data_IF_940993957834
#
_entry.id   IF_940993957834
#
_cell.length_a   1.000
_cell.length_b   1.000
_cell.length_c   1.000
_cell.angle_alpha   90.00
_cell.angle_beta   90.00
_cell.angle_gamma   90.00
#
_symmetry.space_group_name_H-M   'P 1'
#
loop_
_entity.id
_entity.type
_entity.pdbx_description
1 polymer ?
#
# COMPACT_ATOMS: atom_id res chain seq x y z
N UNK A 1 64.09 19.89 -46.87
CA UNK A 1 64.84 19.41 -45.75
C UNK A 1 65.17 17.96 -45.41
N UNK A 2 65.58 17.06 -46.11
CA UNK A 2 66.87 16.78 -45.48
C UNK A 2 67.71 15.74 -44.52
N UNK A 3 67.85 14.74 -44.43
CA UNK A 3 68.49 13.79 -44.71
C UNK A 3 69.24 12.64 -44.14
N UNK A 4 69.13 11.44 -44.18
CA UNK A 4 69.80 10.44 -44.57
C UNK A 4 71.45 10.50 -43.95
N UNK A 5 71.74 9.48 -43.11
CA UNK A 5 73.57 8.92 -43.07
C UNK A 5 74.17 9.29 -42.30
N UNK A 6 74.71 8.27 -41.66
CA UNK A 6 75.75 7.52 -41.58
C UNK A 6 77.68 8.24 -41.32
N UNK A 7 77.93 7.89 -39.92
CA UNK A 7 79.53 7.72 -39.67
C UNK A 7 79.71 7.32 -38.66
N UNK A 8 79.70 5.55 -37.98
CA UNK A 8 81.06 5.16 -38.60
C UNK A 8 82.55 5.31 -37.75
N UNK A 9 83.42 4.56 -37.35
CA UNK A 9 84.49 4.61 -37.30
C UNK A 9 85.54 5.68 -35.95
N UNK A 10 86.36 5.09 -35.46
CA UNK A 10 86.83 4.06 -34.98
C UNK A 10 88.31 3.83 -33.86
N UNK A 11 88.90 2.80 -33.20
CA UNK A 11 90.29 2.56 -33.84
C UNK A 11 91.11 1.65 -32.21
N UNK A 12 91.37 0.10 -32.21
CA UNK A 12 92.24 0.04 -32.70
C UNK A 12 93.32 -0.19 -31.86
N UNK A 13 94.11 -1.87 -31.79
CA UNK A 13 95.46 -2.09 -30.81
C UNK A 13 95.04 -3.31 -30.42
N UNK A 14 95.41 -4.84 -31.22
CA UNK A 14 96.44 -5.18 -32.34
C UNK A 14 97.66 -5.01 -31.35
N UNK A 15 98.39 -6.01 -31.79
CA UNK A 15 100.01 -6.69 -31.52
C UNK A 15 99.36 -8.05 -31.34
N UNK A 16 100.22 -9.18 -31.09
CA UNK A 16 101.11 -9.51 -32.63
C UNK A 16 101.93 -11.31 -32.50
N UNK A 17 101.58 -12.00 -33.69
CA UNK A 17 102.34 -13.18 -33.74
C UNK A 17 102.62 -14.21 -32.49
N UNK A 18 103.53 -15.48 -33.18
CA UNK A 18 103.30 -15.83 -34.45
C UNK A 18 102.77 -17.47 -35.00
N UNK A 19 103.19 -17.62 -36.43
CA UNK A 19 102.93 -18.66 -36.69
C UNK A 19 103.72 -19.98 -36.78
N UNK A 20 103.69 -21.10 -36.17
CA UNK A 20 104.72 -22.01 -36.86
C UNK A 20 103.68 -23.37 -37.16
N UNK A 21 104.06 -23.71 -38.19
CA UNK A 21 104.37 -25.05 -38.91
C UNK A 21 103.80 -26.00 -38.60
N UNK A 22 103.63 -27.35 -39.82
CA UNK A 22 102.80 -28.12 -39.69
C UNK A 22 104.15 -28.83 -39.32
N UNK A 23 103.60 -29.68 -38.24
CA UNK A 23 104.97 -31.16 -37.51
C UNK A 23 104.57 -32.37 -38.04
N UNK A 24 105.32 -32.75 -39.00
CA UNK A 24 105.20 -34.54 -39.55
C UNK A 24 105.05 -35.11 -38.29
N UNK A 25 103.78 -36.24 -39.22
CA UNK A 25 103.53 -37.24 -38.46
C UNK A 25 104.31 -38.56 -38.27
N UNK A 26 105.64 -38.24 -38.65
CA UNK A 26 106.33 -39.19 -38.35
C UNK A 26 107.34 -39.74 -37.21
N UNK A 27 107.47 -38.68 -36.36
CA UNK A 27 108.59 -38.38 -35.80
C UNK A 27 107.90 -38.67 -34.19
N UNK A 28 106.72 -38.79 -33.86
CA UNK A 28 106.44 -39.08 -32.11
C UNK A 28 105.88 -40.62 -32.35
N UNK A 29 106.24 -41.23 -33.20
CA UNK A 29 106.11 -42.64 -32.91
C UNK A 29 107.28 -43.60 -32.15
N UNK A 30 108.54 -42.94 -31.81
CA UNK A 30 109.13 -43.69 -30.78
C UNK A 30 109.85 -43.29 -29.70
N UNK A 31 109.10 -42.61 -28.69
CA UNK A 31 109.08 -41.72 -27.29
C UNK A 31 108.16 -42.50 -26.34
N UNK A 32 107.08 -42.89 -26.85
CA UNK A 32 105.72 -42.94 -25.95
C UNK A 32 105.65 -44.93 -26.16
N UNK A 33 107.03 -44.88 -25.34
CA UNK A 33 107.11 -46.65 -25.05
C UNK A 33 108.05 -46.45 -23.65
N UNK A 34 107.74 -46.16 -22.67
CA UNK A 34 107.60 -46.13 -21.43
C UNK A 34 107.34 -45.36 -20.42
N UNK A 35 105.96 -44.96 -19.66
CA UNK A 35 105.79 -45.15 -18.36
C UNK A 35 104.80 -44.22 -17.86
N UNK A 36 103.64 -45.27 -17.43
CA UNK A 36 103.02 -45.06 -15.89
C UNK A 36 101.34 -44.75 -16.22
N UNK A 37 100.65 -45.62 -16.59
CA UNK A 37 98.90 -45.24 -16.89
C UNK A 37 98.29 -45.12 -15.53
N UNK A 38 98.57 -44.37 -14.76
CA UNK A 38 97.69 -44.25 -13.49
C UNK A 38 97.01 -43.02 -13.19
N UNK A 39 97.80 -41.59 -13.52
CA UNK A 39 98.14 -40.20 -12.97
C UNK A 39 96.45 -39.67 -14.23
N UNK A 40 96.63 -40.35 -15.61
CA UNK A 40 95.44 -40.22 -16.64
C UNK A 40 94.40 -40.89 -16.15
N UNK A 41 94.06 -41.74 -15.26
CA UNK A 41 92.87 -42.12 -14.90
C UNK A 41 92.03 -41.24 -13.82
N UNK A 42 93.10 -40.89 -12.69
CA UNK A 42 92.72 -40.37 -11.45
C UNK A 42 91.56 -38.88 -12.01
N UNK A 43 92.03 -37.79 -12.95
CA UNK A 43 92.23 -36.64 -13.58
C UNK A 43 90.81 -37.02 -13.97
N UNK A 44 90.77 -37.94 -14.99
CA UNK A 44 89.45 -38.15 -15.73
C UNK A 44 87.86 -38.79 -14.96
N UNK A 45 88.52 -39.28 -13.65
CA UNK A 45 87.67 -39.87 -12.53
C UNK A 45 86.80 -38.32 -12.02
N UNK A 46 87.95 -37.71 -11.75
CA UNK A 46 87.87 -36.45 -11.01
C UNK A 46 86.71 -35.63 -11.44
N UNK A 47 86.68 -35.30 -13.24
CA UNK A 47 86.29 -34.56 -13.53
C UNK A 47 84.52 -35.20 -13.97
N UNK A 48 84.35 -36.51 -14.21
CA UNK A 48 83.42 -37.49 -14.03
C UNK A 48 82.49 -37.57 -13.19
N UNK A 49 82.80 -36.92 -11.70
CA UNK A 49 82.32 -37.07 -10.55
C UNK A 49 81.68 -35.30 -10.86
N UNK A 50 82.55 -34.70 -10.94
CA UNK A 50 81.86 -33.27 -11.36
C UNK A 50 80.66 -32.67 -11.88
N UNK A 51 80.91 -33.45 -13.29
CA UNK A 51 80.04 -33.34 -14.58
C UNK A 51 78.60 -34.69 -14.24
N UNK A 52 78.71 -35.31 -13.01
CA UNK A 52 77.34 -35.99 -12.58
C UNK A 52 76.66 -35.39 -11.17
N UNK A 53 77.42 -34.88 -10.82
CA UNK A 53 76.94 -34.04 -9.46
C UNK A 53 76.18 -32.81 -10.12
N UNK A 54 76.71 -31.70 -11.03
CA UNK A 54 76.09 -30.81 -11.42
C UNK A 54 75.02 -31.33 -13.00
N UNK A 55 74.84 -32.51 -13.17
CA UNK A 55 73.82 -32.60 -14.10
C UNK A 55 72.88 -33.31 -13.45
N UNK A 56 73.07 -33.99 -12.09
CA UNK A 56 71.87 -34.30 -10.69
C UNK A 56 71.25 -32.88 -10.36
N UNK A 57 71.79 -32.36 -10.37
CA UNK A 57 71.91 -30.88 -10.22
C UNK A 57 70.91 -30.17 -11.20
N UNK A 58 71.17 -29.88 -11.86
CA UNK A 58 70.53 -29.45 -13.17
C UNK A 58 69.63 -29.99 -13.49
N UNK A 59 68.96 -31.66 -13.76
CA UNK A 59 68.00 -32.17 -13.62
C UNK A 59 67.18 -32.00 -12.74
N UNK A 60 67.27 -32.07 -11.37
CA UNK A 60 66.59 -31.24 -10.04
C UNK A 60 66.06 -29.92 -10.04
N UNK A 61 67.01 -28.96 -10.83
CA UNK A 61 66.42 -27.63 -11.53
C UNK A 61 65.28 -27.69 -12.40
N UNK A 62 65.65 -28.66 -13.51
CA UNK A 62 64.84 -28.52 -14.50
C UNK A 62 63.81 -29.28 -13.77
N UNK A 63 63.91 -30.24 -13.46
CA UNK A 63 62.42 -30.76 -12.88
C UNK A 63 61.44 -30.27 -12.15
N UNK A 64 62.00 -29.67 -11.26
CA UNK A 64 61.36 -28.01 -10.46
C UNK A 64 60.97 -27.20 -11.33
N UNK A 65 61.46 -26.36 -12.34
CA UNK A 65 60.91 -25.81 -13.22
C UNK A 65 59.87 -26.37 -14.32
N UNK A 66 60.42 -27.93 -14.60
CA UNK A 66 58.90 -28.40 -15.65
C UNK A 66 58.02 -28.77 -14.27
N UNK A 67 57.97 -29.06 -13.39
CA UNK A 67 56.33 -28.98 -12.42
C UNK A 67 56.20 -27.73 -12.07
N UNK A 68 56.59 -26.65 -11.91
CA UNK A 68 56.35 -25.22 -12.05
C UNK A 68 55.79 -25.05 -12.97
N UNK A 69 55.86 -25.51 -13.79
CA UNK A 69 55.30 -24.72 -15.91
C UNK A 69 54.15 -25.38 -15.70
N UNK A 70 54.04 -26.81 -15.30
CA UNK A 70 53.08 -27.61 -15.48
C UNK A 70 51.86 -27.33 -14.40
N UNK A 71 52.17 -27.16 -13.01
CA UNK A 71 51.60 -26.76 -11.94
C UNK A 71 50.66 -25.14 -12.31
N UNK A 72 51.33 -24.31 -13.28
CA UNK A 72 51.34 -22.78 -13.51
C UNK A 72 49.77 -23.24 -15.08
N UNK A 73 50.45 -23.76 -15.86
CA UNK A 73 49.77 -24.24 -17.07
C UNK A 73 48.53 -25.28 -16.27
N UNK A 74 48.40 -26.33 -15.59
CA UNK A 74 47.19 -26.49 -14.98
C UNK A 74 46.05 -25.59 -14.12
N UNK A 75 47.03 -24.46 -13.37
CA UNK A 75 46.35 -23.83 -12.85
C UNK A 75 45.19 -23.12 -13.75
N UNK A 76 46.44 -22.15 -14.97
CA UNK A 76 45.50 -21.76 -15.79
C UNK A 76 44.45 -22.28 -16.84
N UNK A 77 44.90 -23.91 -16.64
CA UNK A 77 43.23 -24.57 -17.44
C UNK A 77 42.43 -24.26 -16.55
N UNK A 78 42.43 -24.51 -15.05
CA UNK A 78 41.67 -24.55 -14.32
C UNK A 78 41.05 -22.95 -14.21
N UNK A 79 41.13 -21.96 -14.20
CA UNK A 79 40.91 -20.59 -14.05
C UNK A 79 40.05 -20.57 -15.64
N UNK A 80 41.03 -20.69 -17.13
CA UNK A 80 39.53 -21.19 -17.94
C UNK A 80 38.54 -21.30 -17.98
N UNK A 81 38.65 -23.22 -17.70
CA UNK A 81 37.66 -23.36 -17.50
C UNK A 81 36.68 -22.97 -16.85
N UNK A 82 36.67 -22.53 -15.50
CA UNK A 82 36.05 -21.88 -14.50
C UNK A 82 35.42 -20.72 -15.67
N UNK A 83 35.77 -19.63 -15.79
CA UNK A 83 35.41 -18.72 -16.75
C UNK A 83 34.65 -18.80 -17.81
N UNK A 84 34.99 -19.97 -18.39
CA UNK A 84 34.12 -20.49 -19.56
C UNK A 84 32.74 -21.15 -19.15
N UNK A 85 33.16 -22.07 -17.99
CA UNK A 85 31.61 -22.40 -17.71
C UNK A 85 30.79 -21.42 -16.54
N UNK A 86 31.40 -20.43 -16.12
CA UNK A 86 30.64 -19.45 -15.45
C UNK A 86 30.13 -18.50 -16.33
N UNK A 87 30.58 -18.11 -17.36
CA UNK A 87 29.85 -17.33 -18.39
C UNK A 87 28.69 -17.98 -19.17
N UNK A 88 29.17 -19.33 -19.59
CA UNK A 88 28.11 -19.99 -20.32
C UNK A 88 26.56 -20.26 -19.59
N UNK A 89 26.46 -19.77 -17.80
CA UNK A 89 25.08 -20.04 -17.41
C UNK A 89 24.51 -18.78 -17.64
N UNK A 90 23.57 -18.77 -18.49
CA UNK A 90 22.24 -17.74 -18.81
C UNK A 90 21.40 -17.59 -17.22
N UNK A 91 21.48 -15.84 -16.83
CA UNK A 91 21.10 -15.68 -15.73
C UNK A 91 19.60 -15.20 -16.18
N UNK A 92 18.81 -15.66 -17.06
CA UNK A 92 17.62 -15.26 -17.74
C UNK A 92 16.59 -16.57 -17.51
N UNK A 93 17.45 -17.56 -17.22
CA UNK A 93 16.75 -19.01 -16.82
C UNK A 93 17.23 -19.62 -15.64
N UNK A 94 15.88 -19.66 -14.76
CA UNK A 94 15.92 -20.19 -13.01
C UNK A 94 16.63 -21.29 -12.53
N UNK A 95 16.91 -22.10 -13.65
CA UNK A 95 17.57 -23.67 -13.25
C UNK A 95 19.45 -23.02 -13.58
N UNK A 96 19.52 -22.63 -14.77
CA UNK A 96 20.71 -21.59 -14.83
C UNK A 96 21.40 -20.95 -13.75
N UNK A 97 20.19 -19.71 -13.06
CA UNK A 97 20.45 -18.59 -12.34
C UNK A 97 21.11 -19.90 -11.36
N UNK A 98 19.90 -20.76 -10.82
CA UNK A 98 20.68 -21.22 -9.54
C UNK A 98 21.70 -21.89 -9.44
N UNK A 99 22.00 -22.50 -10.32
CA UNK A 99 23.05 -23.72 -10.79
C UNK A 99 24.37 -22.49 -10.80
N UNK A 100 24.42 -20.63 -11.47
CA UNK A 100 25.22 -20.41 -11.04
C UNK A 100 26.26 -20.06 -9.87
N UNK A 101 24.80 -19.70 -9.37
CA UNK A 101 25.07 -19.08 -7.92
C UNK A 101 25.62 -20.17 -6.98
N UNK A 102 25.43 -21.51 -7.47
CA UNK A 102 25.99 -22.79 -6.71
C UNK A 102 27.42 -23.04 -6.94
N UNK A 103 27.19 -22.85 -8.32
CA UNK A 103 29.17 -22.90 -9.08
C UNK A 103 29.96 -22.36 -8.29
N UNK A 104 29.13 -20.52 -8.47
CA UNK A 104 30.33 -19.77 -7.79
C UNK A 104 30.56 -19.68 -6.91
N UNK A 105 29.87 -20.19 -5.22
CA UNK A 105 29.94 -20.55 -4.06
C UNK A 105 30.83 -21.91 -4.21
N UNK A 106 30.91 -22.37 -4.80
CA UNK A 106 31.93 -23.62 -4.83
C UNK A 106 33.25 -23.64 -5.05
N UNK A 107 33.35 -22.43 -6.15
CA UNK A 107 34.63 -22.20 -6.91
C UNK A 107 34.78 -20.73 -6.00
N UNK A 108 34.54 -20.38 -4.99
CA UNK A 108 34.54 -19.07 -4.03
C UNK A 108 36.30 -18.51 -4.27
N UNK A 109 37.12 -19.58 -3.48
CA UNK A 109 38.67 -19.61 -3.18
C UNK A 109 39.29 -18.81 -4.74
N UNK A 110 38.82 -19.77 -5.73
CA UNK A 110 39.16 -19.69 -6.97
C UNK A 110 38.78 -18.09 -7.65
N UNK A 111 37.33 -18.27 -7.10
CA UNK A 111 37.20 -16.62 -7.36
C UNK A 111 37.47 -15.61 -7.52
N UNK A 112 37.50 -15.29 -6.14
CA UNK A 112 38.32 -14.30 -5.19
C UNK A 112 40.39 -14.04 -5.26
N UNK A 113 40.99 -15.48 -5.74
CA UNK A 113 42.57 -15.03 -6.40
C UNK A 113 42.06 -14.75 -7.56
N UNK A 114 41.44 -14.39 -8.11
CA UNK A 114 41.31 -13.33 -9.60
C UNK A 114 41.09 -12.03 -9.70
N UNK A 115 41.80 -11.31 -9.74
CA UNK A 115 41.64 -10.13 -9.81
C UNK A 115 40.92 -9.36 -10.65
N UNK A 116 40.60 -9.52 -11.57
CA UNK A 116 40.54 -9.35 -13.14
C UNK A 116 39.00 -9.64 -13.51
N UNK A 117 38.99 -10.55 -12.55
CA UNK A 117 37.50 -11.77 -12.63
C UNK A 117 36.29 -11.93 -11.49
N UNK A 118 37.02 -11.31 -10.34
CA UNK A 118 36.22 -11.85 -8.99
C UNK A 118 35.17 -10.64 -9.01
N UNK A 119 35.35 -9.17 -9.74
CA UNK A 119 34.10 -8.27 -9.91
C UNK A 119 32.94 -8.36 -10.69
N UNK A 120 33.05 -9.41 -11.81
CA UNK A 120 32.47 -9.86 -12.79
C UNK A 120 31.51 -10.91 -12.20
N UNK A 121 31.99 -12.05 -11.39
CA UNK A 121 31.55 -12.97 -10.89
C UNK A 121 30.55 -12.54 -9.63
N UNK A 122 30.86 -11.75 -9.13
CA UNK A 122 30.04 -10.97 -7.99
C UNK A 122 29.10 -10.11 -8.44
N UNK A 123 29.27 -9.30 -9.74
CA UNK A 123 27.87 -8.55 -10.34
C UNK A 123 26.76 -9.83 -11.01
N UNK A 124 27.48 -11.15 -11.55
CA UNK A 124 26.62 -11.74 -12.10
C UNK A 124 26.09 -12.69 -10.94
N UNK A 125 26.77 -13.27 -9.98
CA UNK A 125 26.26 -13.78 -8.58
C UNK A 125 24.93 -12.63 -8.59
N UNK A 126 24.70 -11.23 -8.14
CA UNK A 126 23.92 -10.29 -7.98
C UNK A 126 22.76 -10.48 -8.83
N UNK A 127 22.76 -10.46 -10.24
CA UNK A 127 22.06 -10.25 -11.09
C UNK A 127 21.05 -11.24 -11.22
N UNK A 128 21.99 -12.20 -10.61
CA UNK A 128 21.15 -13.87 -10.61
C UNK A 128 20.42 -14.08 -9.65
N UNK A 129 20.32 -13.58 -8.59
CA UNK A 129 19.70 -13.80 -7.12
C UNK A 129 18.99 -12.28 -7.23
N UNK A 130 19.12 -11.22 -7.86
CA UNK A 130 17.60 -10.43 -7.99
C UNK A 130 16.73 -11.16 -9.44
N UNK A 131 17.36 -11.84 -10.01
CA UNK A 131 16.21 -12.38 -10.89
C UNK A 131 15.44 -13.50 -10.46
N UNK A 132 15.97 -14.21 -9.66
CA UNK A 132 15.42 -15.35 -8.49
C UNK A 132 14.33 -14.69 -7.46
N UNK A 133 14.81 -13.77 -7.23
CA UNK A 133 14.15 -12.92 -6.15
C UNK A 133 12.79 -12.34 -6.89
N UNK A 134 13.04 -11.98 -8.16
CA UNK A 134 11.98 -11.03 -8.78
C UNK A 134 10.81 -12.66 -8.99
N UNK A 135 11.72 -13.75 -9.72
CA UNK A 135 10.48 -14.95 -9.92
C UNK A 135 9.69 -15.13 -9.23
N UNK A 136 10.37 -15.37 -7.71
CA UNK A 136 9.65 -15.69 -6.60
C UNK A 136 8.80 -14.53 -6.04
N UNK A 137 8.85 -13.43 -6.12
CA UNK A 137 7.45 -12.24 -6.04
C UNK A 137 6.81 -12.48 -7.18
N UNK A 138 6.94 -12.64 -8.18
CA UNK A 138 5.69 -12.63 -9.62
C UNK A 138 5.20 -14.12 -8.87
N UNK A 139 5.78 -15.26 -8.89
CA UNK A 139 4.93 -16.41 -8.68
C UNK A 139 3.96 -16.28 -6.93
N UNK A 140 4.61 -15.58 -6.01
CA UNK A 140 3.75 -15.11 -4.20
C UNK A 140 2.70 -14.50 -5.18
N UNK A 141 2.55 -12.82 -5.77
CA UNK A 141 1.37 -12.30 -6.58
C UNK A 141 0.79 -13.18 -7.50
N UNK A 142 1.03 -13.87 -8.18
CA UNK A 142 0.89 -14.98 -9.25
C UNK A 142 -0.39 -15.99 -8.26
N UNK A 143 0.16 -16.49 -7.49
CA UNK A 143 -0.66 -17.78 -6.46
C UNK A 143 -1.81 -16.45 -5.53
N UNK A 144 -1.61 -14.99 -5.20
CA UNK A 144 -2.35 -14.71 -4.39
C UNK A 144 -3.27 -14.56 -5.11
N UNK A 145 -3.25 -13.92 -6.61
CA UNK A 145 -4.51 -13.57 -7.28
C UNK A 145 -5.39 -14.92 -7.94
N UNK A 146 -4.79 -16.10 -7.84
CA UNK A 146 -5.46 -16.98 -8.18
C UNK A 146 -6.02 -17.71 -7.10
N UNK A 147 -5.78 -17.54 -5.81
CA UNK A 147 -6.46 -17.44 -4.72
C UNK A 147 -7.71 -16.28 -4.88
N UNK A 148 -8.00 -15.69 -5.24
CA UNK A 148 -8.33 -14.34 -4.79
C UNK A 148 -9.73 -15.08 -6.11
N UNK A 149 -9.44 -15.53 -7.21
CA UNK A 149 -10.07 -15.91 -8.72
C UNK A 149 -11.01 -16.88 -8.10
N UNK A 150 -10.51 -17.81 -7.12
CA UNK A 150 -10.86 -19.09 -6.56
C UNK A 150 -12.24 -18.60 -5.70
N UNK A 151 -11.99 -17.89 -4.74
CA UNK A 151 -13.00 -16.91 -4.16
C UNK A 151 -14.27 -16.74 -5.12
N UNK A 152 -13.82 -15.19 -5.65
CA UNK A 152 -14.71 -14.61 -6.61
C UNK A 152 -15.74 -16.09 -7.47
N UNK A 153 -15.38 -17.12 -8.00
CA UNK A 153 -15.73 -18.01 -8.45
C UNK A 153 -17.02 -18.54 -7.68
N UNK A 154 -16.54 -18.64 -6.39
CA UNK A 154 -17.61 -18.80 -5.73
C UNK A 154 -18.25 -17.85 -4.46
N UNK A 155 -18.67 -16.64 -5.04
CA UNK A 155 -18.89 -15.31 -4.41
C UNK A 155 -20.55 -15.21 -4.27
N UNK A 156 -21.04 -16.20 -4.92
CA UNK A 156 -22.67 -16.06 -4.53
C UNK A 156 -22.74 -16.54 -2.87
N UNK A 157 -22.03 -17.55 -2.73
CA UNK A 157 -21.93 -18.02 -1.50
C UNK A 157 -20.90 -17.44 -0.11
N UNK A 158 -20.45 -15.75 -0.67
CA UNK A 158 -19.18 -15.45 0.24
C UNK A 158 -20.44 -14.11 0.87
N UNK A 159 -20.07 -13.65 2.29
CA UNK A 159 -20.91 -12.77 2.93
C UNK A 159 -20.48 -11.60 2.68
N UNK A 160 -21.10 -10.54 2.20
CA UNK A 160 -20.87 -8.93 2.06
C UNK A 160 -19.22 -8.71 2.26
N UNK A 161 -18.67 -9.27 3.90
CA UNK A 161 -17.49 -8.88 4.77
C UNK A 161 -16.71 -9.33 3.48
N UNK A 162 -16.53 -10.52 3.36
CA UNK A 162 -15.68 -11.30 2.79
C UNK A 162 -15.29 -10.98 1.05
N UNK A 163 -16.25 -10.60 0.58
CA UNK A 163 -16.28 -10.38 -0.99
C UNK A 163 -15.47 -8.66 -0.41
N UNK A 164 -15.89 -7.83 0.46
CA UNK A 164 -15.15 -6.73 1.01
C UNK A 164 -13.77 -6.85 0.91
N UNK A 165 -13.32 -8.11 1.63
CA UNK A 165 -11.93 -8.36 2.11
C UNK A 165 -11.49 -8.72 0.77
N UNK A 166 -11.98 -9.57 -0.33
CA UNK A 166 -11.18 -9.78 -1.62
C UNK A 166 -11.15 -8.53 -2.33
N UNK A 167 -12.08 -8.02 -2.02
CA UNK A 167 -11.79 -6.01 -2.64
C UNK A 167 -10.44 -5.65 -2.49
N UNK A 168 -10.15 -5.32 -1.02
CA UNK A 168 -8.88 -4.83 -0.51
C UNK A 168 -7.72 -5.75 -0.89
N UNK A 169 -7.59 -6.91 -1.27
CA UNK A 169 -6.45 -7.31 -1.58
C UNK A 169 -6.20 -7.66 -3.21
N UNK A 170 -7.21 -7.41 -3.48
CA UNK A 170 -7.16 -6.91 -5.35
C UNK A 170 -6.40 -5.13 -5.56
N UNK A 171 -6.80 -4.55 -4.55
CA UNK A 171 -6.04 -3.40 -4.67
C UNK A 171 -4.85 -3.55 -3.99
N UNK A 172 -4.16 -4.10 -3.18
CA UNK A 172 -3.45 -4.50 -2.94
C UNK A 172 -2.48 -5.00 -3.73
N UNK A 173 -2.90 -6.27 -4.31
CA UNK A 173 -2.28 -6.56 -5.81
C UNK A 173 -2.10 -5.29 -7.09
N UNK A 174 -3.45 -4.40 -7.24
CA UNK A 174 -2.95 -4.10 -8.03
C UNK A 174 -2.07 -2.61 -7.89
N UNK A 175 -1.69 -2.11 -6.60
CA UNK A 175 -0.77 -1.69 -6.31
C UNK A 175 1.20 -1.93 -6.34
N UNK A 176 1.05 -3.77 -6.73
CA UNK A 176 2.38 -4.08 -6.71
C UNK A 176 2.19 -4.53 -8.54
N UNK A 177 1.18 -4.31 -9.02
CA UNK A 177 1.00 -5.32 -10.14
C UNK A 177 2.18 -4.86 -11.56
N UNK A 178 2.87 -4.04 -11.32
CA UNK A 178 4.10 -3.91 -12.12
C UNK A 178 5.42 -4.68 -11.97
N UNK A 179 5.34 -5.57 -11.01
CA UNK A 179 6.32 -6.73 -10.50
C UNK A 179 6.00 -7.64 -11.74
N UNK A 180 4.65 -8.03 -11.99
CA UNK A 180 3.87 -9.04 -12.09
C UNK A 180 3.79 -9.49 -14.05
N UNK A 181 4.05 -8.17 -14.70
CA UNK A 181 3.90 -7.68 -15.95
C UNK A 181 2.63 -7.52 -16.33
N UNK A 182 2.29 -7.79 -17.69
CA UNK A 182 1.12 -6.59 -18.72
C UNK A 182 -0.19 -7.92 -18.56
N UNK A 183 0.20 -9.28 -18.42
CA UNK A 183 -0.87 -10.01 -18.18
C UNK A 183 -1.64 -9.98 -17.10
N UNK A 184 -0.35 -10.14 -15.93
CA UNK A 184 -0.88 -10.07 -14.81
C UNK A 184 -1.66 -8.49 -14.21
N UNK A 185 -1.09 -8.06 -14.94
CA UNK A 185 -2.09 -6.26 -15.19
C UNK A 185 -3.27 -6.33 -14.81
N UNK A 186 -3.46 -6.70 -16.32
CA UNK A 186 -4.79 -7.34 -16.87
C UNK A 186 -5.29 -8.06 -16.38
N UNK A 187 -5.33 -9.17 -15.63
CA UNK A 187 -6.40 -10.20 -14.97
C UNK A 187 -6.56 -9.21 -13.48
N UNK A 188 -5.63 -8.80 -12.58
CA UNK A 188 -5.91 -7.89 -11.59
C UNK A 188 -7.03 -6.54 -12.02
N UNK A 189 -7.00 -6.19 -12.87
CA UNK A 189 -7.65 -5.18 -13.39
C UNK A 189 -9.35 -5.40 -13.69
N UNK A 190 -9.12 -6.78 -14.07
CA UNK A 190 -10.63 -7.50 -14.58
C UNK A 190 -11.27 -8.01 -13.46
N UNK A 191 -10.64 -8.08 -12.57
CA UNK A 191 -10.91 -9.20 -10.96
C UNK A 191 -11.50 -8.03 -10.38
N UNK A 192 -10.73 -7.05 -10.28
CA UNK A 192 -11.41 -5.89 -9.89
C UNK A 192 -12.90 -5.33 -9.71
N UNK A 193 -12.69 -5.13 -11.27
CA UNK A 193 -14.47 -4.86 -11.64
C UNK A 193 -15.14 -5.92 -11.37
N UNK A 194 -15.10 -7.15 -11.45
CA UNK A 194 -15.81 -8.26 -11.81
C UNK A 194 -16.12 -8.28 -10.08
N UNK A 195 -14.88 -8.00 -8.57
CA UNK A 195 -15.31 -8.66 -7.61
C UNK A 195 -16.18 -7.49 -7.13
N UNK A 196 -16.48 -5.84 -7.58
CA UNK A 196 -17.05 -4.61 -7.48
C UNK A 196 -18.39 -5.17 -7.59
N UNK A 197 -19.07 -5.52 -9.01
CA UNK A 197 -19.68 -5.87 -9.76
C UNK A 197 -20.74 -6.67 -8.43
N UNK A 198 -20.26 -7.97 -8.14
CA UNK A 198 -20.47 -8.86 -7.33
C UNK A 198 -20.48 -8.68 -5.72
N UNK A 199 -19.75 -7.26 -5.53
CA UNK A 199 -19.99 -6.78 -4.32
C UNK A 199 -21.40 -6.52 -3.89
N UNK A 200 -21.72 -5.63 -5.12
CA UNK A 200 -22.37 -4.38 -5.27
C UNK A 200 -23.77 -5.40 -5.20
N UNK A 201 -24.12 -6.04 -6.14
CA UNK A 201 -24.94 -6.88 -6.14
C UNK A 201 -25.21 -7.88 -5.09
N UNK A 202 -24.40 -8.27 -4.76
CA UNK A 202 -24.25 -9.20 -3.23
C UNK A 202 -25.17 -8.10 -1.80
N UNK A 203 -24.55 -7.28 -1.80
CA UNK A 203 -25.31 -6.09 -0.51
C UNK A 203 -26.77 -5.86 -1.20
N UNK A 204 -27.16 -5.67 -2.08
CA UNK A 204 -28.38 -5.50 -2.61
C UNK A 204 -29.66 -6.69 -2.67
N UNK A 205 -29.07 -7.82 -2.79
CA UNK A 205 -29.62 -9.17 -2.67
C UNK A 205 -29.78 -8.99 -0.96
N UNK A 206 -28.46 -9.24 -0.42
CA UNK A 206 -28.46 -9.17 0.87
C UNK A 206 -29.63 -8.33 2.10
N UNK A 207 -29.58 -7.15 1.08
CA UNK A 207 -30.59 -6.28 2.23
C UNK A 207 -32.34 -6.78 1.73
N UNK A 208 -32.41 -6.82 0.47
CA UNK A 208 -33.59 -7.54 -0.47
C UNK A 208 -33.92 -8.54 0.66
N UNK A 209 -33.13 -9.14 1.06
CA UNK A 209 -33.43 -10.99 1.63
C UNK A 209 -33.98 -10.47 3.32
N UNK A 210 -33.07 -9.71 3.67
CA UNK A 210 -33.52 -9.23 5.35
C UNK A 210 -34.77 -8.33 5.00
N UNK A 211 -34.97 -6.82 4.48
CA UNK A 211 -36.35 -6.66 4.22
C UNK A 211 -37.84 -8.09 3.65
N UNK A 212 -37.33 -8.94 3.31
CA UNK A 212 -38.23 -9.26 2.94
C UNK A 212 -38.49 -10.67 4.07
N UNK A 213 -37.73 -10.59 5.72
CA UNK A 213 -37.97 -11.44 6.13
C UNK A 213 -39.63 -11.48 6.93
N UNK A 214 -40.16 -12.74 7.18
CA UNK A 214 -41.68 -12.32 7.81
C UNK A 214 -41.58 -12.02 9.13
N UNK A 215 -40.41 -11.69 10.15
CA UNK A 215 -40.32 -10.79 11.23
C UNK A 215 -38.76 -9.86 10.79
N UNK A 216 -39.60 -8.56 10.86
CA UNK A 216 -37.80 -7.57 11.00
C UNK A 216 -38.03 -7.34 12.26
N UNK A 217 -36.18 -7.70 12.48
CA UNK A 217 -35.55 -7.11 13.69
C UNK A 217 -34.82 -6.52 13.73
N UNK A 218 -33.69 -6.63 14.60
CA UNK A 218 -32.66 -5.23 13.90
C UNK A 218 -31.34 -5.57 13.66
N UNK A 219 -31.67 -6.99 13.66
CA UNK A 219 -30.00 -7.72 12.48
C UNK A 219 -30.94 -7.43 11.15
N UNK A 220 -31.73 -7.76 10.88
CA UNK A 220 -32.36 -7.33 9.78
C UNK A 220 -31.99 -5.90 9.01
N UNK A 221 -32.50 -4.73 10.03
CA UNK A 221 -31.91 -3.59 9.76
C UNK A 221 -30.94 -3.14 10.20
N UNK A 222 -29.95 -4.01 10.48
CA UNK A 222 -28.44 -3.72 10.43
C UNK A 222 -27.77 -4.20 9.11
N UNK A 223 -28.40 -5.41 8.74
CA UNK A 223 -28.00 -5.88 7.17
C UNK A 223 -28.26 -4.58 6.36
N UNK A 224 -29.92 -3.95 6.00
CA UNK A 224 -29.70 -3.25 4.93
C UNK A 224 -29.18 -1.97 5.23
N UNK A 225 -28.86 -1.57 6.42
CA UNK A 225 -28.32 -0.28 6.70
C UNK A 225 -27.15 -0.35 6.55
N UNK A 226 -26.07 -2.29 6.60
CA UNK A 226 -24.80 -1.90 6.12
C UNK A 226 -24.62 -2.13 4.51
N UNK A 227 -25.76 -2.47 4.05
CA UNK A 227 -25.91 -2.35 2.30
C UNK A 227 -26.11 -1.24 1.93
N UNK A 228 -26.75 0.06 2.65
CA UNK A 228 -27.15 1.06 2.04
C UNK A 228 -25.87 2.09 2.54
N UNK A 229 -24.81 2.12 3.57
CA UNK A 229 -23.71 2.69 3.73
C UNK A 229 -22.66 2.44 3.03
N UNK A 230 -22.48 0.94 3.00
CA UNK A 230 -21.42 0.11 1.71
C UNK A 230 -21.50 1.01 0.04
N UNK A 231 -22.58 0.63 -0.38
CA UNK A 231 -23.13 1.28 -1.79
C UNK A 231 -22.91 2.91 -1.86
N UNK A 232 -23.13 3.81 -0.97
CA UNK A 232 -22.74 5.09 -0.50
C UNK A 232 -22.00 5.40 -0.69
N UNK A 233 -21.13 4.89 0.18
CA UNK A 233 -19.71 4.74 -0.32
C UNK A 233 -19.08 4.37 -1.97
N UNK A 234 -19.18 3.86 -2.58
CA UNK A 234 -19.13 3.59 -3.78
C UNK A 234 -19.63 4.43 -4.64
N UNK A 235 -20.57 4.84 -4.45
CA UNK A 235 -21.20 5.83 -5.00
C UNK A 235 -20.43 6.85 -5.15
N UNK A 236 -20.11 7.46 -3.86
CA UNK A 236 -19.55 8.70 -3.27
C UNK A 236 -17.84 9.05 -3.93
N UNK A 237 -17.43 7.55 -4.42
CA UNK A 237 -16.49 7.51 -4.85
C UNK A 237 -16.50 7.62 -6.45
N UNK A 238 -17.62 7.10 -7.14
CA UNK A 238 -18.04 6.86 -8.54
C UNK A 238 -18.13 8.12 -8.68
N UNK A 239 -18.97 9.10 -8.19
CA UNK A 239 -19.18 10.61 -7.82
C UNK A 239 -18.06 11.51 -8.36
N UNK A 240 -17.03 11.22 -7.03
CA UNK A 240 -15.64 12.56 -7.20
C UNK A 240 -15.45 11.66 -8.49
N UNK A 241 -15.03 10.74 -8.89
CA UNK A 241 -14.23 10.50 -10.28
C UNK A 241 -14.94 10.80 -11.36
N UNK A 242 -15.89 10.73 -11.30
CA UNK A 242 -16.94 11.42 -12.32
C UNK A 242 -16.55 12.81 -12.43
N UNK A 243 -16.79 13.90 -11.16
CA UNK A 243 -16.40 15.28 -11.27
C UNK A 243 -15.36 15.44 -11.49
N UNK A 244 -14.50 14.96 -11.62
CA UNK A 244 -13.19 15.33 -12.48
C UNK A 244 -12.99 14.75 -13.87
N UNK A 245 -13.73 14.41 -14.25
CA UNK A 245 -13.98 13.47 -15.76
C UNK A 245 -15.32 13.57 -16.07
N UNK A 246 -16.25 14.47 -16.69
CA UNK A 246 -17.23 14.45 -16.89
C UNK A 246 -17.70 14.33 -17.62
N UNK A 247 -17.12 14.09 -18.91
CA UNK A 247 -17.04 13.18 -19.83
C UNK A 247 -17.04 11.89 -20.68
N UNK A 248 -16.42 11.13 -19.47
CA UNK A 248 -16.07 9.58 -19.36
C UNK A 248 -17.41 9.19 -19.33
N UNK A 249 -17.90 8.36 -20.33
CA UNK A 249 -19.35 7.48 -20.76
C UNK A 249 -18.91 6.57 -19.38
N UNK A 250 -17.51 6.03 -18.97
CA UNK A 250 -18.04 4.64 -18.30
C UNK A 250 -18.48 5.29 -16.54
N UNK A 251 -17.39 6.40 -16.57
CA UNK A 251 -18.32 7.30 -15.02
C UNK A 251 -19.57 7.52 -15.11
N UNK A 252 -19.62 7.62 -16.09
CA UNK A 252 -21.31 8.16 -15.97
C UNK A 252 -22.37 6.98 -16.01
N UNK A 253 -22.02 6.23 -16.49
CA UNK A 253 -22.73 4.72 -16.48
C UNK A 253 -22.40 3.96 -15.57
N UNK A 254 -21.52 4.12 -14.73
CA UNK A 254 -21.20 3.68 -13.33
C UNK A 254 -21.73 4.66 -12.02
N UNK A 255 -21.58 5.51 -12.10
CA UNK A 255 -21.95 6.32 -11.56
C UNK A 255 -23.98 6.52 -11.27
N UNK A 256 -24.56 6.49 -12.36
CA UNK A 256 -25.70 6.17 -12.31
C UNK A 256 -26.68 4.77 -12.42
N UNK A 257 -25.88 3.79 -12.51
CA UNK A 257 -25.87 2.46 -11.77
C UNK A 257 -25.79 2.24 -10.42
N UNK A 258 -24.98 2.91 -10.04
CA UNK A 258 -24.70 2.61 -8.18
C UNK A 258 -25.95 4.09 -7.97
N UNK A 259 -26.35 4.92 -8.15
CA UNK A 259 -27.19 6.13 -7.72
C UNK A 259 -28.44 5.17 -7.66
N UNK A 260 -29.00 4.58 -8.63
CA UNK A 260 -30.04 3.86 -9.24
C UNK A 260 -30.39 2.75 -7.99
N UNK A 261 -29.35 1.83 -8.42
CA UNK A 261 -29.34 0.94 -6.41
C UNK A 261 -29.20 1.62 -5.26
N UNK A 262 -28.23 2.52 -5.29
CA UNK A 262 -28.23 3.22 -3.50
C UNK A 262 -29.93 3.44 -3.29
N UNK A 263 -30.52 4.61 -4.19
CA UNK A 263 -31.92 4.55 -4.11
C UNK A 263 -32.99 3.50 -3.85
N UNK A 264 -32.83 2.52 -4.47
CA UNK A 264 -33.59 1.31 -4.38
C UNK A 264 -33.35 0.85 -3.37
N UNK A 265 -32.13 0.59 -2.17
CA UNK A 265 -32.25 0.42 -1.24
C UNK A 265 -32.51 1.81 0.04
N UNK A 266 -32.37 2.49 -0.18
CA UNK A 266 -32.96 3.63 0.73
C UNK A 266 -34.53 3.69 0.49
N UNK A 267 -35.44 3.18 -0.46
CA UNK A 267 -36.90 2.70 -0.61
C UNK A 267 -36.98 1.16 0.61
N UNK A 268 -36.51 0.65 0.00
CA UNK A 268 -36.08 -0.48 1.30
C UNK A 268 -35.86 -0.14 2.11
N UNK A 269 -34.31 0.42 2.59
CA UNK A 269 -34.41 0.78 4.39
C UNK A 269 -35.74 1.55 5.10
N UNK A 270 -36.37 2.40 4.20
CA UNK A 270 -37.69 3.35 4.29
C UNK A 270 -38.67 2.41 4.87
N UNK A 271 -38.92 1.71 3.86
CA UNK A 271 -40.19 0.34 4.04
C UNK A 271 -40.09 -0.57 5.68
N UNK A 272 -38.55 -0.94 5.92
CA UNK A 272 -38.28 -1.47 6.93
C UNK A 272 -38.68 -1.05 8.20
N UNK A 273 -37.81 0.46 8.28
CA UNK A 273 -37.76 0.70 9.09
C UNK A 273 -38.91 1.26 9.83
N UNK A 274 -40.40 1.61 8.51
CA UNK A 274 -41.58 1.89 8.54
C UNK A 274 -42.44 0.69 9.23
N UNK A 275 -42.13 -0.18 8.96
CA UNK A 275 -42.63 -1.49 9.62
C UNK A 275 -41.93 -1.48 10.71
N UNK A 276 -40.63 -1.34 11.13
CA UNK A 276 -40.07 -1.59 12.60
C UNK A 276 -40.57 -1.17 13.82
N UNK A 277 -40.67 0.17 13.55
CA UNK A 277 -40.90 1.00 14.09
C UNK A 277 -42.00 1.71 14.41
N UNK A 278 -42.97 0.94 15.13
CA UNK A 278 -44.68 1.21 14.97
C UNK A 278 -44.44 2.31 16.06
N UNK A 279 -45.67 3.38 16.43
CA UNK A 279 -45.72 3.95 17.57
C UNK A 279 -44.92 3.26 19.15
N UNK A 280 -45.54 2.18 19.03
CA UNK A 280 -45.53 1.28 20.51
C UNK A 280 -44.21 1.02 20.79
N UNK A 281 -43.17 1.00 19.61
CA UNK A 281 -41.57 0.72 19.88
C UNK A 281 -40.86 1.87 19.70
N UNK A 282 -41.52 2.96 19.41
CA UNK A 282 -40.87 4.27 19.49
C UNK A 282 -41.52 4.45 20.96
N UNK A 283 -42.64 5.01 21.43
CA UNK A 283 -43.14 4.88 23.05
C UNK A 283 -42.38 3.98 23.97
N UNK A 284 -41.97 2.99 23.49
CA UNK A 284 -41.17 2.02 24.55
C UNK A 284 -39.93 2.23 25.06
N UNK A 285 -39.49 3.05 23.27
CA UNK A 285 -37.57 3.65 23.41
C UNK A 285 -37.76 4.81 24.65
N UNK A 286 -36.90 4.29 25.91
CA UNK A 286 -36.89 5.09 26.76
C UNK A 286 -35.86 6.84 26.39
N UNK A 287 -36.61 8.18 26.90
CA UNK A 287 -35.80 9.06 27.16
C UNK A 287 -34.50 9.15 27.61
N UNK A 288 -33.83 9.49 26.45
CA UNK A 288 -32.42 10.16 26.91
C UNK A 288 -32.14 11.54 27.17
N UNK A 289 -32.04 12.02 28.85
CA UNK A 289 -31.79 13.45 28.67
C UNK A 289 -30.43 14.19 28.45
N UNK A 290 -30.69 14.71 27.40
CA UNK A 290 -28.99 15.41 26.77
C UNK A 290 -28.36 16.64 27.44
N UNK A 291 -29.52 17.01 28.30
CA UNK A 291 -28.93 18.11 29.45
C UNK A 291 -28.54 17.22 31.09
N UNK A 292 -28.74 16.33 31.03
CA UNK A 292 -28.03 15.54 32.33
C UNK A 292 -26.33 15.65 32.49
N UNK A 293 -25.97 15.94 33.47
CA UNK A 293 -24.66 15.95 33.72
C UNK A 293 -23.48 14.84 33.15
N UNK A 294 -24.23 13.36 33.25
CA UNK A 294 -23.63 12.08 32.40
C UNK A 294 -23.17 12.93 30.74
N UNK A 295 -24.30 13.49 30.31
CA UNK A 295 -24.26 14.02 28.98
C UNK A 295 -23.91 15.34 28.66
N UNK A 296 -23.54 16.20 29.21
CA UNK A 296 -23.18 17.20 29.15
C UNK A 296 -21.62 17.77 28.22
N UNK A 297 -20.60 16.66 28.80
CA UNK A 297 -19.28 15.94 28.47
C UNK A 297 -19.25 15.57 26.69
N UNK A 298 -20.77 15.21 26.39
CA UNK A 298 -20.92 14.45 25.09
C UNK A 298 -21.17 15.41 24.10
N UNK A 299 -21.40 16.45 24.30
CA UNK A 299 -21.80 18.05 23.01
C UNK A 299 -20.04 18.45 23.15
N UNK A 300 -20.10 18.91 21.84
CA UNK A 300 -18.84 19.49 20.98
C UNK A 300 -19.63 20.59 20.17
N UNK A 301 -18.29 21.33 20.21
CA UNK A 301 -18.71 22.58 19.17
C UNK A 301 -17.28 23.07 19.39
N UNK A 302 -17.08 23.98 18.67
CA UNK A 302 -15.56 25.03 17.94
C UNK A 302 -15.87 25.97 19.17
N UNK A 303 -14.68 26.69 19.25
CA UNK A 303 -14.62 27.35 20.05
C UNK A 303 -14.80 28.82 18.86
N UNK A 304 -15.30 29.97 18.94
CA UNK A 304 -15.60 31.47 18.55
C UNK A 304 -15.42 32.70 19.84
N UNK A 305 -15.29 33.71 19.24
CA UNK A 305 -15.07 34.64 20.32
C UNK A 305 -16.63 34.72 20.78
N UNK A 306 -17.03 35.47 21.87
CA UNK A 306 -18.49 35.35 22.06
C UNK A 306 -19.11 34.89 22.58
N UNK A 307 -18.73 33.19 21.76
CA UNK A 307 -19.42 32.06 21.73
C UNK A 307 -19.44 31.23 23.20
N UNK A 308 -20.83 31.05 23.83
CA UNK A 308 -21.16 30.76 25.24
C UNK A 308 -21.46 29.72 25.39
N UNK A 309 -21.26 28.19 25.94
CA UNK A 309 -22.07 27.12 26.22
C UNK A 309 -22.09 26.67 27.29
N UNK A 310 -23.20 26.67 28.30
CA UNK A 310 -23.26 26.46 30.05
C UNK A 310 -24.51 25.32 29.86
N UNK A 311 -24.23 23.97 30.54
CA UNK A 311 -25.12 22.61 31.07
C UNK A 311 -25.34 22.68 31.97
N UNK A 312 -25.65 23.50 32.63
CA UNK A 312 -25.83 23.57 34.68
C UNK A 312 -27.41 23.43 34.93
N UNK A 313 -27.65 22.13 36.10
CA UNK A 313 -29.16 22.45 36.70
C UNK A 313 -29.87 21.53 35.69
N UNK A 314 -29.65 21.12 34.67
CA UNK A 314 -30.32 20.72 33.42
C UNK A 314 -31.28 21.72 32.56
N UNK A 315 -30.38 22.77 32.28
CA UNK A 315 -30.50 23.94 31.93
C UNK A 315 -29.65 23.76 30.81
N UNK A 316 -29.47 24.32 29.45
CA UNK A 316 -28.59 24.63 28.63
C UNK A 316 -28.92 26.29 28.13
N UNK A 317 -27.89 26.93 27.92
CA UNK A 317 -27.56 28.14 27.94
C UNK A 317 -26.42 28.60 27.06
N UNK A 318 -27.30 28.90 25.50
CA UNK A 318 -26.15 29.25 24.47
C UNK A 318 -26.22 30.71 24.36
N UNK A 319 -25.41 31.29 24.17
CA UNK A 319 -25.18 32.65 23.33
C UNK A 319 -24.14 32.53 22.17
N UNK A 320 -24.21 33.19 20.94
CA UNK A 320 -24.00 33.10 19.56
C UNK A 320 -22.58 33.92 19.88
N UNK A 321 -22.13 33.81 18.54
CA UNK A 321 -20.72 34.38 18.77
C UNK A 321 -20.75 36.06 18.34
N UNK A 322 -19.86 36.63 18.64
CA UNK A 322 -19.56 38.16 18.50
C UNK A 322 -20.11 38.13 17.09
N UNK A 323 -20.42 39.74 16.65
CA UNK A 323 -21.15 40.05 15.06
C UNK A 323 -19.63 39.86 14.36
N UNK A 324 -18.45 40.06 14.96
CA UNK A 324 -17.30 40.03 14.10
C UNK A 324 -16.81 38.79 13.60
N UNK A 325 -17.53 37.57 13.95
CA UNK A 325 -17.15 36.09 13.83
C UNK A 325 -18.05 35.72 12.04
N UNK A 326 -17.16 35.21 10.80
CA UNK A 326 -18.02 34.97 9.66
C UNK A 326 -19.20 33.96 10.07
N UNK A 327 -18.85 32.85 10.84
CA UNK A 327 -19.96 31.23 10.56
C UNK A 327 -20.82 31.75 11.82
N UNK A 328 -21.83 31.19 12.05
CA UNK A 328 -22.69 30.47 13.12
C UNK A 328 -21.83 29.19 13.89
N UNK A 329 -21.83 28.77 15.19
CA UNK A 329 -21.37 27.89 15.47
C UNK A 329 -22.49 27.21 15.71
N UNK A 330 -22.15 25.64 15.45
CA UNK A 330 -22.97 24.46 15.56
C UNK A 330 -22.36 23.52 16.73
N UNK A 331 -23.34 23.25 17.73
CA UNK A 331 -22.64 22.42 19.06
C UNK A 331 -23.72 20.59 18.30
N UNK A 332 -22.62 19.98 18.53
CA UNK A 332 -23.30 18.32 18.39
C UNK A 332 -23.35 17.60 19.48
N UNK A 333 -24.19 16.81 19.33
CA UNK A 333 -24.31 15.51 19.79
C UNK A 333 -24.54 14.08 19.33
N UNK A 334 -23.91 13.17 19.79
CA UNK A 334 -24.16 11.61 19.23
C UNK A 334 -23.27 11.42 17.88
N UNK A 335 -22.22 12.31 18.06
CA UNK A 335 -20.97 11.94 16.98
C UNK A 335 -20.55 10.43 16.92
N UNK A 336 -20.38 10.19 18.43
CA UNK A 336 -19.48 8.94 18.57
C UNK A 336 -20.49 7.80 17.99
N UNK A 337 -22.17 7.53 18.41
CA UNK A 337 -22.74 7.03 18.30
C UNK A 337 -23.43 6.91 16.49
N UNK A 338 -23.46 7.95 16.00
CA UNK A 338 -24.30 8.37 14.80
C UNK A 338 -25.33 7.97 14.51
N UNK A 339 -26.36 8.45 14.52
CA UNK A 339 -27.50 8.05 14.83
C UNK A 339 -28.62 8.09 13.30
N UNK A 340 -29.08 7.63 13.00
CA UNK A 340 -29.69 7.00 11.79
C UNK A 340 -31.03 7.60 12.61
N UNK A 341 -32.13 7.39 13.49
CA UNK A 341 -33.45 7.53 13.28
C UNK A 341 -33.82 7.90 15.18
N UNK A 342 -34.29 8.58 14.77
CA UNK A 342 -34.39 9.32 16.82
C UNK A 342 -35.43 10.34 16.24
N UNK A 343 -35.52 10.54 17.86
CA UNK A 343 -37.01 11.78 18.09
C UNK A 343 -35.97 12.81 19.29
N UNK A 344 -36.65 13.62 18.90
CA UNK A 344 -36.16 14.99 19.79
C UNK A 344 -36.76 15.71 20.40
N UNK A 345 -37.44 15.59 21.74
CA UNK A 345 -38.11 16.60 22.46
C UNK A 345 -37.59 17.95 23.12
N UNK A 346 -38.03 18.90 22.69
CA UNK A 346 -37.30 20.08 23.07
C UNK A 346 -38.33 20.95 24.01
N UNK A 347 -37.58 21.88 24.57
CA UNK A 347 -38.24 22.93 25.54
C UNK A 347 -37.82 23.84 25.67
N UNK A 348 -37.43 25.15 24.93
CA UNK A 348 -36.99 26.38 24.97
C UNK A 348 -37.61 27.38 24.55
N UNK A 349 -36.70 28.82 25.07
CA UNK A 349 -36.64 30.19 25.10
C UNK A 349 -35.87 30.84 24.55
N UNK A 350 -35.98 31.85 23.11
CA UNK A 350 -35.28 32.31 22.86
C UNK A 350 -35.69 33.76 23.35
N UNK A 351 -34.24 34.17 23.53
CA UNK A 351 -34.01 35.68 24.02
C UNK A 351 -33.65 36.84 23.20
N UNK A 352 -32.96 36.13 22.16
CA UNK A 352 -32.86 37.24 21.35
C UNK A 352 -32.57 36.17 19.54
N UNK A 353 -32.83 36.70 18.51
CA UNK A 353 -32.21 36.10 17.88
C UNK A 353 -32.91 35.18 17.04
N UNK A 354 -31.93 33.73 16.47
CA UNK A 354 -32.35 32.74 15.92
C UNK A 354 -31.85 31.54 15.82
N UNK A 355 -32.25 30.25 16.56
CA UNK A 355 -31.16 28.89 16.00
C UNK A 355 -31.75 28.39 15.13
N UNK A 356 -31.05 27.12 14.45
CA UNK A 356 -31.35 26.03 13.87
C UNK A 356 -30.71 24.69 14.41
N UNK A 357 -31.71 24.10 14.39
CA UNK A 357 -32.23 22.15 14.64
C UNK A 357 -31.27 21.18 13.38
N UNK A 358 -30.24 20.81 13.41
CA UNK A 358 -29.67 20.37 12.04
C UNK A 358 -29.82 18.92 12.89
N UNK A 359 -30.44 17.86 12.01
CA UNK A 359 -30.53 16.27 11.74
C UNK A 359 -29.31 15.55 11.06
N UNK A 360 -29.08 14.62 11.41
CA UNK A 360 -27.91 13.82 10.81
C UNK A 360 -26.59 14.35 10.33
N UNK A 361 -26.43 15.64 11.21
CA UNK A 361 -24.79 16.23 11.03
C UNK A 361 -23.74 15.13 10.82
N UNK A 362 -23.22 15.40 9.75
CA UNK A 362 -21.86 14.26 9.24
C UNK A 362 -21.15 14.61 10.72
N UNK A 363 -19.95 13.76 10.30
CA UNK A 363 -18.66 14.20 11.20
C UNK A 363 -18.04 14.79 10.54
N UNK A 364 -17.86 15.11 9.56
CA UNK A 364 -17.33 16.47 8.45
C UNK A 364 -18.58 17.24 8.18
N UNK A 365 -18.41 18.25 8.04
CA UNK A 365 -19.51 19.53 7.93
C UNK A 365 -19.73 19.19 6.46
N UNK A 366 -21.10 19.47 6.29
CA UNK A 366 -21.99 19.58 4.92
C UNK A 366 -23.26 20.39 4.50
N UNK A 367 -22.93 21.38 3.56
CA UNK A 367 -23.87 21.77 3.63
C UNK A 367 -25.49 21.21 3.39
N UNK A 368 -25.55 20.29 2.96
CA UNK A 368 -26.40 19.91 2.44
C UNK A 368 -27.31 18.85 3.63
N UNK A 369 -27.24 19.33 4.79
CA UNK A 369 -28.04 18.91 6.16
C UNK A 369 -29.05 18.86 6.11
N UNK A 370 -30.09 18.26 6.43
CA UNK A 370 -31.59 18.31 6.79
C UNK A 370 -31.73 19.42 8.39
N UNK A 371 -32.58 20.39 8.33
CA UNK A 371 -32.43 21.47 8.99
C UNK A 371 -34.05 21.92 9.46
N UNK A 372 -34.16 22.19 10.79
CA UNK A 372 -35.43 23.35 11.32
C UNK A 372 -35.12 24.67 11.79
N UNK A 373 -35.53 25.65 11.31
CA UNK A 373 -35.18 26.77 11.30
C UNK A 373 -36.01 27.52 12.79
N UNK A 374 -35.65 27.64 13.45
CA UNK A 374 -36.65 28.17 14.58
C UNK A 374 -36.10 29.91 14.78
N UNK A 375 -36.85 30.72 14.17
CA UNK A 375 -36.68 32.18 13.99
C UNK A 375 -37.91 32.96 14.84
N UNK A 376 -37.29 34.05 15.08
CA UNK A 376 -38.60 35.07 15.75
C UNK A 376 -38.59 36.38 14.80
N UNK A 377 -38.32 36.17 13.60
CA UNK A 377 -38.67 37.66 12.88
C UNK A 377 -39.76 37.13 11.94
N UNK A 378 -40.26 36.33 11.34
CA UNK A 378 -41.36 35.78 10.65
C UNK A 378 -42.56 35.52 11.09
N UNK A 379 -42.35 35.73 12.72
CA UNK A 379 -43.55 36.54 13.38
C UNK A 379 -44.12 34.69 14.33
N UNK A 380 -43.82 33.87 14.01
CA UNK A 380 -44.32 32.70 14.76
C UNK A 380 -43.77 32.57 16.03
N UNK A 381 -42.48 32.72 16.37
CA UNK A 381 -41.45 32.87 17.87
C UNK A 381 -41.40 33.88 18.03
N UNK A 382 -42.18 34.33 19.81
CA UNK A 382 -41.89 35.68 20.31
C UNK A 382 -40.54 35.64 21.31
N UNK A 383 -39.82 36.47 21.26
CA UNK A 383 -38.81 36.67 22.54
C UNK A 383 -39.24 36.49 23.41
N UNK A 384 -39.04 35.76 24.72
CA UNK A 384 -38.94 35.59 26.17
C UNK A 384 -40.26 34.77 26.35
N UNK A 385 -40.71 34.02 25.12
CA UNK A 385 -42.00 32.55 25.35
C UNK A 385 -41.38 31.54 25.18
N UNK A 386 -41.80 30.52 26.09
CA UNK A 386 -41.16 29.43 25.74
C UNK A 386 -42.20 28.62 25.05
N UNK A 387 -41.45 27.57 24.29
CA UNK A 387 -42.18 26.81 23.38
C UNK A 387 -41.61 25.38 23.41
N UNK A 388 -42.62 24.52 22.99
CA UNK A 388 -41.94 23.01 22.83
C UNK A 388 -42.30 22.30 21.58
N UNK A 389 -41.62 21.80 21.26
CA UNK A 389 -41.30 21.00 19.79
C UNK A 389 -40.76 19.34 20.22
N UNK A 390 -41.46 18.41 19.56
CA UNK A 390 -40.89 17.30 19.03
C UNK A 390 -40.66 17.22 17.42
N UNK A 391 -39.17 16.55 17.54
CA UNK A 391 -38.61 16.45 15.86
C UNK A 391 -38.42 14.91 16.10
N UNK A 392 -38.78 14.40 14.76
CA UNK A 392 -38.65 12.70 14.63
C UNK A 392 -38.59 13.06 13.03
N UNK A 393 -36.76 12.03 13.09
CA UNK A 393 -36.38 11.87 11.96
C UNK A 393 -36.42 10.31 11.90
N UNK A 394 -37.16 9.77 11.53
CA UNK A 394 -37.06 8.16 11.21
C UNK A 394 -37.12 7.64 9.17
N UNK A 395 -36.57 6.86 9.04
CA UNK A 395 -36.63 6.51 7.79
C UNK A 395 -35.70 7.76 6.97
N UNK A 396 -36.52 8.51 6.05
CA UNK A 396 -36.53 9.64 4.97
C UNK A 396 -37.67 10.77 5.04
N UNK A 397 -38.77 10.26 6.49
CA UNK A 397 -39.77 10.87 7.04
C UNK A 397 -39.23 11.98 8.23
N UNK A 398 -39.65 13.49 7.91
CA UNK A 398 -39.36 14.01 9.24
C UNK A 398 -40.58 14.92 9.48
N UNK A 399 -40.57 14.22 10.41
CA UNK A 399 -42.19 15.30 11.50
C UNK A 399 -42.04 16.50 12.19
N UNK A 400 -42.05 17.11 12.45
CA UNK A 400 -42.24 18.58 13.38
C UNK A 400 -43.41 19.09 13.90
N UNK A 401 -43.78 19.13 15.15
CA UNK A 401 -44.42 18.97 16.21
C UNK A 401 -44.17 19.79 16.84
N UNK A 402 -45.34 21.50 16.67
CA UNK A 402 -45.18 22.25 18.31
C UNK A 402 -46.38 21.41 19.31
N UNK A 403 -46.24 22.26 20.22
CA UNK A 403 -46.82 21.55 21.49
C UNK A 403 -47.43 22.85 22.40
N UNK A 404 -48.60 23.86 21.74
CA UNK A 404 -49.44 24.30 22.26
C UNK A 404 -51.01 24.31 22.04
N UNK A 405 -51.46 24.43 22.70
CA UNK A 405 -53.04 24.77 22.46
C UNK A 405 -53.15 25.09 21.32
N UNK A 406 -52.42 26.22 20.37
CA UNK A 406 -53.43 26.61 18.94
C UNK A 406 -52.51 26.19 18.08
N UNK A 407 -51.35 24.92 18.05
CA UNK A 407 -50.61 23.95 17.28
C UNK A 407 -52.14 23.61 16.08
N UNK A 408 -50.94 23.63 14.86
CA UNK A 408 -51.75 23.37 13.65
C UNK A 408 -51.59 21.46 13.33
N UNK A 409 -50.64 20.81 14.53
CA UNK A 409 -50.48 19.36 14.52
C UNK A 409 -49.02 19.18 13.65
N UNK A 410 -48.74 18.22 13.65
CA UNK A 410 -47.59 17.42 13.40
C UNK A 410 -47.53 18.17 11.81
N UNK A 411 -46.33 18.35 11.30
CA UNK A 411 -46.21 18.47 9.59
C UNK A 411 -45.12 17.80 9.45
N UNK A 412 -45.09 16.87 8.31
CA UNK A 412 -44.29 16.30 7.77
C UNK A 412 -43.77 16.41 6.32
N UNK A 413 -42.95 16.01 6.42
CA UNK A 413 -41.92 16.28 4.86
C UNK A 413 -41.19 14.77 4.55
N UNK A 414 -40.42 14.93 3.74
CA UNK A 414 -39.70 13.60 2.87
C UNK A 414 -38.42 14.28 2.68
N UNK A 415 -37.21 13.93 3.34
CA UNK A 415 -35.71 14.26 3.46
C UNK A 415 -35.11 13.05 2.37
N UNK A 416 -34.59 13.85 1.07
CA UNK A 416 -34.38 13.52 -0.37
C UNK A 416 -32.83 12.46 0.09
N UNK A 417 -32.84 11.61 -0.58
CA UNK A 417 -32.00 10.63 -0.80
C UNK A 417 -30.46 11.06 -0.72
N UNK A 418 -30.32 12.32 -0.97
CA UNK A 418 -29.12 12.83 -1.37
C UNK A 418 -28.60 13.69 -0.02
N UNK A 419 -28.76 13.56 0.87
CA UNK A 419 -29.16 14.47 2.54
C UNK A 419 -28.63 13.21 2.89
N UNK A 420 -27.53 13.64 4.32
CA UNK A 420 -26.96 12.89 4.81
C UNK A 420 -28.23 11.47 5.95
N UNK A 421 -27.79 10.29 5.65
CA UNK A 421 -28.81 9.25 6.66
C UNK A 421 -28.22 9.03 7.87
N UNK A 422 -27.25 9.47 8.18
CA UNK A 422 -26.60 9.45 9.63
C UNK A 422 -25.69 10.14 10.30
N UNK A 423 -25.94 10.99 11.33
CA UNK A 423 -25.04 11.63 12.34
C UNK A 423 -25.67 12.45 13.74
N UNK A 424 -24.81 13.31 13.88
CA UNK A 424 -25.54 13.94 15.19
C UNK A 424 -26.39 14.35 14.87
N UNK A 425 -27.29 14.94 16.06
CA UNK A 425 -28.32 16.17 16.17
C UNK A 425 -26.84 17.16 16.19
N UNK A 426 -27.56 17.91 15.91
CA UNK A 426 -26.81 19.48 16.01
C UNK A 426 -28.17 20.88 16.75
N UNK A 427 -27.51 21.18 17.19
CA UNK A 427 -27.71 23.04 17.73
C UNK A 427 -27.59 24.17 16.58
N UNK A 428 -27.55 24.80 15.67
CA UNK A 428 -27.00 26.30 15.29
C UNK A 428 -27.11 27.41 15.81
N UNK A 429 -26.23 27.92 16.54
CA UNK A 429 -26.64 29.58 17.05
C UNK A 429 -25.74 30.95 16.02
N UNK A 430 -26.36 31.46 15.52
CA UNK A 430 -25.91 32.16 14.72
C UNK A 430 -25.26 33.80 15.72
N UNK A 431 -24.84 34.69 15.21
CA UNK A 431 -24.42 36.22 16.17
C UNK A 431 -25.49 36.80 16.54
N UNK A 432 -25.46 37.42 17.89
CA UNK A 432 -26.34 37.77 18.59
C UNK A 432 -27.53 36.97 18.75
N UNK A 433 -27.77 35.68 18.35
CA UNK A 433 -28.60 34.92 19.57
C UNK A 433 -28.38 34.49 20.64
N UNK A 434 -29.65 34.46 21.74
CA UNK A 434 -29.08 33.41 22.90
C UNK A 434 -30.41 32.94 23.41
N UNK A 435 -30.14 31.68 23.45
CA UNK A 435 -31.13 30.43 23.58
C UNK A 435 -30.94 29.99 24.73
N UNK A 436 -31.99 29.41 25.72
CA UNK A 436 -32.31 28.89 26.61
C UNK A 436 -33.27 27.37 26.59
N UNK A 437 -32.76 26.00 26.98
CA UNK A 437 -33.12 24.79 26.68
C UNK A 437 -33.27 24.26 27.99
N UNK A 438 -34.81 24.41 28.39
CA UNK A 438 -35.38 23.39 29.71
C UNK A 438 -35.41 22.64 29.65
N UNK A 439 -36.08 21.87 28.72
CA UNK A 439 -35.87 20.43 27.89
C UNK A 439 -35.30 20.08 27.00
N UNK A 440 -34.37 19.16 27.10
CA UNK A 440 -34.14 18.33 25.35
C UNK A 440 -33.44 17.50 26.18
N UNK A 441 -34.11 15.91 25.27
CA UNK A 441 -33.86 15.04 25.32
C UNK A 441 -34.43 13.96 23.79
N UNK A 442 -33.39 13.30 23.76
CA UNK A 442 -33.54 12.17 22.70
C UNK A 442 -34.36 11.07 23.07
N UNK A 443 -35.38 9.97 21.40
CA UNK A 443 -35.14 8.80 21.36
C UNK A 443 -34.45 8.07 20.45
N UNK A 444 -33.82 7.58 20.92
CA UNK A 444 -32.19 6.99 19.74
C UNK A 444 -33.13 5.64 19.02
N UNK A 445 -33.79 5.46 18.68
CA UNK A 445 -34.21 4.31 17.70
C UNK A 445 -33.17 3.24 17.22
N UNK A 446 -32.09 4.08 16.33
CA UNK A 446 -30.98 3.33 15.11
C UNK A 446 -29.87 4.01 15.39
#
# INVERSE_FOLDING_TARGET
VHAATVKKAARKGAEEHPKKTPVDAEELRRDLKKKGSRELIVSFAVAFVVFVVAGVVLWKVLGQKKAEQAAAEAYQDRVQDFKTKFMAFDIQEETSAKQLIAFAEEHKALANSLEDFASEVVSRVAKAKTFLEGLEQRRDLEQRLTAIEQALANAAQLAPIDLAEQRRRLDELAAKAGIGGPEFVARVARDREQAEQVYVERLVTSSQAAAAAETLDRAALATIQQGEDELFKLLDVSYKAWDKNKQDEVLITKKNEYQEKYQSLVKLSDEAVQRFYTPEVIEATPWRDLLSAEQASAWKSDAAKGYERRIENGLLHLIGPDPSEKSEIVMTIGDREVWRDYEIDMEFTIVKGQFTAYFRVPIVWQDNIWYADLKTDEGYLIPGEAYSYTFRIVASTFTEEQHSEDSPGPTVDNVSWTKPRKGAFGIGVSKDTEVKFTRLRARVLR
#
